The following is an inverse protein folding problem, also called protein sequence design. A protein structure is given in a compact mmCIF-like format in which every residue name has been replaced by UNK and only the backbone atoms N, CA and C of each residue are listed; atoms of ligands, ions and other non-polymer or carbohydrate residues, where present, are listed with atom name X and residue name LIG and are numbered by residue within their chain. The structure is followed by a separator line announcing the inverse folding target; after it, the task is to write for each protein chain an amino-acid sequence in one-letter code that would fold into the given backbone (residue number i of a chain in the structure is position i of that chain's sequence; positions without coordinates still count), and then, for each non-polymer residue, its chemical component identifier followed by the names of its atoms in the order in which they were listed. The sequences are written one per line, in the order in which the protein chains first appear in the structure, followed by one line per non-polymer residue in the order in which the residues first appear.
data_IF_169401984215
#
_entry.id   IF_169401984215
#
_cell.length_a   1.000
_cell.length_b   1.000
_cell.length_c   1.000
_cell.angle_alpha   90.00
_cell.angle_beta   90.00
_cell.angle_gamma   90.00
#
_symmetry.space_group_name_H-M   'P 1'
#
loop_
_entity.id
_entity.type
_entity.pdbx_description
1 polymer ?
#
# COMPACT_ATOMS: atom_id res chain seq x y z
N UNK A 1 35.26 -50.33 8.97
CA UNK A 1 35.61 -49.45 7.81
C UNK A 1 34.03 -48.93 7.89
N UNK A 2 33.65 -47.79 8.50
CA UNK A 2 32.25 -47.26 8.27
C UNK A 2 32.24 -45.86 7.07
N UNK A 3 31.62 -46.30 6.14
CA UNK A 3 31.75 -44.83 5.01
C UNK A 3 30.56 -44.56 5.06
N UNK A 4 30.31 -42.94 5.55
CA UNK A 4 29.37 -42.13 5.71
C UNK A 4 29.32 -41.30 4.57
N UNK A 5 28.01 -41.49 3.86
CA UNK A 5 27.93 -40.53 2.96
C UNK A 5 26.95 -38.95 3.24
N UNK A 6 27.23 -37.97 2.96
CA UNK A 6 26.25 -36.53 3.48
C UNK A 6 25.46 -35.84 2.01
N UNK A 7 24.28 -36.13 2.29
CA UNK A 7 23.58 -34.87 1.09
C UNK A 7 23.91 -33.90 1.43
N UNK A 8 23.41 -32.79 0.82
CA UNK A 8 22.64 -31.66 1.35
C UNK A 8 21.38 -31.05 0.12
N UNK A 9 20.92 -30.70 0.80
CA UNK A 9 19.52 -30.65 0.48
C UNK A 9 18.88 -28.85 0.57
N UNK A 10 18.13 -28.09 -0.23
CA UNK A 10 18.15 -26.70 0.34
C UNK A 10 16.65 -26.55 0.31
N UNK A 11 16.15 -26.00 1.00
CA UNK A 11 14.14 -25.48 0.95
C UNK A 11 14.62 -24.40 0.73
N UNK A 12 13.41 -24.46 -0.90
CA UNK A 12 13.65 -23.01 -1.23
C UNK A 12 12.04 -22.56 -1.37
N UNK A 13 11.99 -21.55 -0.76
CA UNK A 13 10.36 -21.11 -0.82
C UNK A 13 9.95 -20.17 -2.45
N UNK A 14 8.73 -20.91 -3.01
CA UNK A 14 8.61 -20.10 -4.29
C UNK A 14 7.27 -19.67 -4.38
N UNK A 15 6.85 -19.47 -3.18
CA UNK A 15 5.20 -19.27 -3.20
C UNK A 15 4.89 -17.68 -2.73
N UNK A 16 4.31 -17.13 -3.41
CA UNK A 16 4.14 -15.57 -3.36
C UNK A 16 3.43 -15.22 -2.09
N UNK A 17 3.00 -14.58 -0.99
CA UNK A 17 2.13 -13.74 -0.06
C UNK A 17 0.70 -13.84 -0.31
N UNK A 18 -0.35 -14.47 -0.33
CA UNK A 18 -1.71 -14.13 -0.29
C UNK A 18 -1.84 -12.75 -0.19
N UNK A 19 -2.78 -11.95 -0.81
CA UNK A 19 -3.78 -10.76 -0.88
C UNK A 19 -5.21 -10.80 0.13
N UNK A 20 -5.14 -11.44 1.20
CA UNK A 20 -6.16 -11.61 1.91
C UNK A 20 -7.50 -10.04 2.25
N UNK A 21 -6.82 -8.98 2.06
CA UNK A 21 -8.02 -7.59 1.82
C UNK A 21 -7.11 -7.10 1.12
N UNK A 22 -7.81 -6.54 0.21
CA UNK A 22 -7.66 -5.39 -1.04
C UNK A 22 -7.36 -3.81 -0.52
N UNK A 23 -6.37 -3.17 -0.90
CA UNK A 23 -6.16 -1.77 -0.22
C UNK A 23 -7.28 -1.31 -1.02
N UNK A 24 -7.93 -0.09 -0.22
CA UNK A 24 -8.83 0.43 -0.28
C UNK A 24 -8.37 2.05 -0.60
N UNK A 25 -9.98 2.40 -1.86
CA UNK A 25 -9.45 4.36 -1.64
C UNK A 25 -9.73 4.91 -0.74
N UNK A 26 -8.72 5.64 -0.91
CA UNK A 26 -9.56 6.91 0.19
C UNK A 26 -10.02 8.99 -0.41
N UNK A 27 -10.52 9.17 -0.02
CA UNK A 27 -10.85 10.59 -0.69
C UNK A 27 -10.67 11.43 0.86
N UNK A 28 -10.24 12.59 0.30
CA UNK A 28 -9.79 13.88 1.45
C UNK A 28 -10.37 14.91 0.75
N UNK A 29 -10.77 15.81 1.87
CA UNK A 29 -11.80 17.09 1.20
C UNK A 29 -10.47 17.95 1.10
N UNK A 30 -10.69 19.07 0.18
CA UNK A 30 -9.60 20.23 -0.31
C UNK A 30 -9.70 20.95 0.65
N UNK A 31 -9.24 21.13 1.43
CA UNK A 31 -9.93 22.14 2.55
C UNK A 31 -8.89 23.11 2.95
N UNK A 32 -7.37 22.76 2.37
CA UNK A 32 -6.04 23.50 2.41
C UNK A 32 -5.31 23.33 3.33
N UNK A 33 -6.19 22.68 4.55
CA UNK A 33 -5.50 21.74 6.12
C UNK A 33 -4.21 21.15 6.16
N UNK A 34 -3.87 20.95 4.51
CA UNK A 34 -2.49 19.93 4.23
C UNK A 34 -2.92 18.80 4.62
N UNK A 35 -3.88 18.32 3.46
CA UNK A 35 -4.04 16.38 3.73
C UNK A 35 -3.05 15.30 3.80
N UNK A 36 -1.72 15.75 4.43
CA UNK A 36 -0.15 15.23 4.27
C UNK A 36 -1.12 14.09 5.46
N UNK A 37 -1.13 14.62 6.49
CA UNK A 37 -1.41 13.56 7.92
C UNK A 37 -2.46 12.02 7.21
N UNK A 38 -3.30 12.50 6.76
CA UNK A 38 -4.26 11.48 6.31
C UNK A 38 -3.68 10.98 4.90
N UNK A 39 -3.11 10.71 4.49
CA UNK A 39 -2.08 9.96 3.14
C UNK A 39 -1.08 9.17 3.95
N UNK A 40 -0.38 10.29 4.68
CA UNK A 40 0.76 9.15 5.51
C UNK A 40 -0.03 8.20 6.50
N UNK A 41 -0.94 8.30 7.38
CA UNK A 41 -1.54 7.18 8.15
C UNK A 41 -2.11 5.73 7.09
N UNK A 42 -2.67 6.58 5.87
CA UNK A 42 -3.70 5.43 5.10
C UNK A 42 -1.92 4.73 3.97
N UNK A 43 -0.98 5.76 3.84
CA UNK A 43 0.42 4.59 3.07
C UNK A 43 1.21 3.62 4.60
N UNK A 44 0.89 4.29 5.70
CA UNK A 44 1.34 3.32 6.78
C UNK A 44 0.75 2.45 7.23
N UNK A 45 -0.46 2.50 7.08
CA UNK A 45 -1.38 1.53 7.12
C UNK A 45 -2.06 0.42 5.79
N UNK A 46 -0.86 0.41 4.35
CA UNK A 46 -0.50 -0.06 3.33
C UNK A 46 -2.04 -0.20 2.58
N UNK A 47 -2.62 1.26 2.95
CA UNK A 47 -4.13 1.40 2.10
C UNK A 47 -5.23 0.51 2.49
N UNK A 48 -5.24 -0.26 3.61
CA UNK A 48 -6.34 -1.41 4.55
C UNK A 48 -5.75 -2.31 4.06
N UNK A 49 -5.17 -2.88 3.26
CA UNK A 49 -4.12 -3.94 2.53
C UNK A 49 -4.07 -4.63 3.98
N UNK A 50 -4.11 -6.25 3.67
CA UNK A 50 -3.57 -7.63 4.63
C UNK A 50 -2.96 -8.69 3.38
N UNK A 51 -2.35 -9.05 4.05
CA UNK A 51 -1.68 -10.24 2.88
C UNK A 51 -1.34 -10.87 4.25
N UNK A 52 -1.31 -12.49 3.77
CA UNK A 52 -0.61 -13.71 4.52
C UNK A 52 0.06 -14.84 3.74
N UNK A 53 1.09 -15.02 4.01
CA UNK A 53 2.58 -15.76 3.82
C UNK A 53 2.65 -17.50 4.86
N UNK A 54 2.02 -18.40 4.54
CA UNK A 54 2.19 -19.67 5.24
C UNK A 54 3.64 -20.18 5.61
N UNK A 55 4.65 -19.50 5.33
CA UNK A 55 5.45 -19.84 4.99
C UNK A 55 6.68 -19.14 6.00
N UNK A 56 6.50 -17.32 5.57
CA UNK A 56 7.68 -16.64 6.21
C UNK A 56 6.22 -14.86 6.71
N UNK A 57 7.41 -14.08 7.32
CA UNK A 57 7.22 -12.66 7.67
C UNK A 57 6.72 -12.08 6.25
N UNK A 58 5.73 -10.93 6.72
CA UNK A 58 5.37 -10.14 5.27
C UNK A 58 6.33 -8.59 5.66
N UNK A 59 6.76 -8.02 4.47
CA UNK A 59 7.24 -6.70 4.27
C UNK A 59 6.55 -6.01 3.46
N UNK A 60 5.93 -4.37 3.42
CA UNK A 60 5.71 -3.89 3.16
C UNK A 60 6.43 -2.94 2.43
N UNK A 61 5.87 -2.48 0.88
CA UNK A 61 6.32 -1.14 0.38
C UNK A 61 5.04 -0.61 -0.16
N UNK A 62 5.42 0.56 -1.42
CA UNK A 62 4.74 1.11 -1.95
C UNK A 62 5.60 2.09 -2.92
N UNK A 63 4.87 2.13 -3.64
CA UNK A 63 5.10 3.72 -4.85
C UNK A 63 4.79 4.99 -4.59
N UNK A 64 4.54 5.46 -3.45
CA UNK A 64 4.03 7.10 -3.00
C UNK A 64 5.30 7.22 -3.74
N UNK A 65 5.46 8.58 -4.58
CA UNK A 65 6.78 9.46 -5.07
C UNK A 65 6.51 10.91 -3.97
N UNK A 66 5.80 10.80 -3.31
CA UNK A 66 5.55 12.01 -2.60
C UNK A 66 4.39 12.90 -3.49
N UNK A 67 4.17 12.78 -4.68
CA UNK A 67 3.29 14.10 -5.02
C UNK A 67 2.39 14.74 -4.38
N UNK A 68 2.20 15.85 -4.40
CA UNK A 68 1.18 16.75 -3.44
C UNK A 68 -0.11 16.66 -4.96
N UNK A 69 -1.12 15.69 -4.60
CA UNK A 69 -2.85 16.21 -5.27
C UNK A 69 -3.10 17.32 -5.10
N UNK A 70 -3.21 18.03 -6.03
CA UNK A 70 -3.56 19.75 -6.43
C UNK A 70 -4.67 19.69 -6.12
N UNK A 71 -5.79 18.28 -5.44
CA UNK A 71 -7.45 18.57 -5.50
C UNK A 71 -7.40 18.71 -7.07
N UNK A 72 -6.53 18.10 -8.10
CA UNK A 72 -7.34 17.95 -9.51
C UNK A 72 -6.77 16.42 -9.91
N UNK A 73 -6.27 15.56 -9.57
CA UNK A 73 -6.22 14.10 -9.93
C UNK A 73 -5.93 13.39 -8.99
N UNK A 74 -6.77 12.37 -8.59
CA UNK A 74 -6.56 11.36 -7.52
C UNK A 74 -5.08 10.38 -8.59
N UNK A 75 -4.73 10.22 -7.17
CA UNK A 75 -3.09 9.27 -7.26
C UNK A 75 -3.12 8.17 -7.18
N UNK A 76 -2.83 6.77 -8.06
CA UNK A 76 -2.58 5.35 -7.93
C UNK A 76 -1.54 5.36 -7.44
N UNK A 77 -1.85 4.74 -6.09
CA UNK A 77 -0.73 3.75 -5.46
C UNK A 77 -0.55 2.35 -5.59
N UNK A 78 0.36 1.54 -6.05
CA UNK A 78 0.53 0.26 -5.69
C UNK A 78 1.41 0.08 -4.30
N UNK A 79 0.97 -0.84 -3.41
CA UNK A 79 1.56 -1.47 -2.41
C UNK A 79 1.88 -3.34 -2.62
N UNK A 80 3.48 -3.38 -2.18
CA UNK A 80 3.55 -4.25 -2.58
C UNK A 80 4.26 -4.84 -1.50
N UNK A 81 3.65 -6.26 -0.98
CA UNK A 81 3.42 -7.42 0.14
C UNK A 81 4.64 -8.16 -0.33
N UNK A 82 6.33 -8.62 -0.16
CA UNK A 82 6.99 -8.99 -0.10
C UNK A 82 7.57 -10.11 0.88
N UNK A 83 7.66 -11.72 0.80
CA UNK A 83 8.07 -12.39 1.81
C UNK A 83 9.47 -12.58 1.92
N UNK A 84 9.70 -13.18 2.96
CA UNK A 84 11.41 -13.61 3.48
C UNK A 84 12.12 -13.78 2.41
N UNK A 85 11.47 -14.66 1.56
CA UNK A 85 12.22 -15.47 0.34
C UNK A 85 12.22 -14.52 -0.84
N UNK A 86 11.75 -13.10 -1.29
CA UNK A 86 11.64 -12.37 -2.32
C UNK A 86 10.53 -12.66 -3.32
N UNK A 87 9.68 -13.53 -2.88
CA UNK A 87 8.05 -13.42 -3.70
C UNK A 87 7.26 -12.41 -3.13
N UNK A 88 6.43 -12.16 -4.24
CA UNK A 88 5.81 -10.44 -3.92
C UNK A 88 4.44 -10.84 -4.37
N UNK A 89 3.48 -10.40 -4.17
CA UNK A 89 2.28 -9.90 -4.32
C UNK A 89 1.97 -8.34 -4.15
N UNK A 90 1.04 -7.65 -5.55
CA UNK A 90 0.27 -6.19 -5.22
C UNK A 90 -1.35 -6.07 -5.31
N UNK A 91 -1.34 -5.19 -4.60
CA UNK A 91 -2.29 -4.25 -4.81
C UNK A 91 -2.59 -2.71 -4.79
N UNK A 92 -3.74 -2.39 -5.55
CA UNK A 92 -3.74 -0.62 -5.48
C UNK A 92 -4.78 -0.05 -5.34
N UNK A 93 -4.73 0.97 -4.47
CA UNK A 93 -5.32 1.94 -4.31
C UNK A 93 -5.29 3.88 -4.83
N UNK A 94 -6.75 3.98 -4.89
CA UNK A 94 -6.30 5.36 -5.32
C UNK A 94 -6.38 6.35 -3.83
N UNK A 95 -5.75 7.61 -3.96
CA UNK A 95 -5.66 8.75 -3.22
C UNK A 95 -6.54 9.93 -4.12
N UNK A 96 -7.97 10.14 -3.53
CA UNK A 96 -8.18 11.64 -4.26
C UNK A 96 -7.97 12.34 -3.32
N UNK A 97 -8.21 13.53 -3.46
CA UNK A 97 -8.35 15.34 -3.07
C UNK A 97 -9.47 15.47 -3.77
N UNK A 98 -10.89 16.25 -3.27
CA UNK A 98 -11.94 16.18 -3.22
C UNK A 98 -12.59 17.59 -2.62
N UNK A 99 -12.53 18.91 -3.58
CA UNK A 99 -13.58 20.10 -3.21
C UNK A 99 -15.30 19.07 -3.05
N UNK A 100 -16.29 18.74 -2.00
CA UNK A 100 -17.41 18.90 -1.59
C UNK A 100 -17.82 19.92 -0.89
N UNK A 101 -17.22 20.81 -0.58
CA UNK A 101 -17.67 22.13 -0.05
C UNK A 101 -18.09 23.86 -1.32
N UNK A 102 -19.62 23.41 -1.43
CA UNK A 102 -20.19 24.54 -2.29
C UNK A 102 -19.79 26.10 -2.01
N UNK A 103 -19.45 27.02 -2.57
CA UNK A 103 -19.22 28.18 -2.24
C UNK A 103 -20.48 28.73 -1.96
N UNK A 104 -20.43 29.73 -0.05
CA UNK A 104 -21.77 30.53 0.00
C UNK A 104 -21.60 32.12 -0.64
N UNK A 105 -22.47 32.56 -1.39
CA UNK A 105 -22.42 33.90 -1.83
C UNK A 105 -22.79 34.51 -0.57
N UNK A 106 -21.98 35.27 0.18
CA UNK A 106 -21.92 36.25 0.73
C UNK A 106 -22.67 37.62 0.12
N UNK A 107 -23.73 38.34 0.05
CA UNK A 107 -24.32 39.35 -0.27
C UNK A 107 -23.72 39.92 -1.22
N UNK A 108 -23.69 40.19 -2.42
CA UNK A 108 -23.67 41.34 -3.68
C UNK A 108 -23.01 42.46 -3.51
N UNK A 109 -22.32 43.30 -3.04
CA UNK A 109 -22.32 44.74 -3.26
C UNK A 109 -23.17 45.53 -4.56
#
# INVERSE_FOLDING_TARGET
NATTTTATFTIEDTIAPSIDTQASNISVECDGSGNNTQIQDWLNNNGGAIASDDCSDITWTNNYGGTTSDCANAITVVFTATDACGNATTTSATYAIQDTVAPTIDTQA
#
